data_IF_643074347909
#
_entry.id   IF_643074347909
#
_cell.length_a   1.000
_cell.length_b   1.000
_cell.length_c   1.000
_cell.angle_alpha   90.00
_cell.angle_beta   90.00
_cell.angle_gamma   90.00
#
_symmetry.space_group_name_H-M   'P 1'
#
loop_
_entity.id
_entity.type
_entity.pdbx_description
1 polymer ?
#
# COMPACT_ATOMS: atom_id res chain seq x y z
N UNK A 1 11.28 -23.25 -1.17
CA UNK A 1 10.23 -23.55 -0.14
C UNK A 1 10.05 -22.58 0.57
N UNK A 2 8.65 -22.66 0.34
CA UNK A 2 7.58 -21.63 1.45
C UNK A 2 7.51 -22.38 2.58
N UNK A 3 7.60 -21.54 3.61
CA UNK A 3 7.81 -21.51 5.27
C UNK A 3 6.49 -21.48 5.31
N UNK A 4 5.48 -21.83 5.18
CA UNK A 4 3.75 -22.26 6.27
C UNK A 4 3.94 -21.79 7.70
N UNK A 5 3.53 -21.05 8.42
CA UNK A 5 3.31 -20.78 9.74
C UNK A 5 2.20 -21.45 10.13
N UNK A 6 2.49 -22.26 11.64
CA UNK A 6 1.34 -22.49 12.19
C UNK A 6 -0.45 -22.23 12.18
N UNK A 7 -0.89 -22.59 11.64
CA UNK A 7 -2.52 -22.66 12.10
C UNK A 7 -2.94 -22.99 13.42
N UNK A 8 -3.23 -22.01 13.75
CA UNK A 8 -3.87 -22.54 15.60
C UNK A 8 -5.34 -23.51 14.94
N UNK A 9 -5.17 -24.63 15.94
CA UNK A 9 -6.39 -25.40 15.81
C UNK A 9 -7.55 -25.21 16.86
N UNK A 10 -8.62 -25.06 15.70
CA UNK A 10 -9.99 -24.61 16.49
C UNK A 10 -10.33 -26.39 17.40
N UNK A 11 -11.01 -25.48 18.74
CA UNK A 11 -11.07 -26.96 19.68
C UNK A 11 -12.08 -27.77 18.94
N UNK A 12 -12.56 -28.60 19.04
CA UNK A 12 -14.13 -29.47 18.15
C UNK A 12 -15.36 -29.80 19.30
N UNK A 13 -16.31 -29.56 18.55
CA UNK A 13 -17.05 -29.85 19.22
C UNK A 13 -17.67 -31.26 20.21
N UNK A 14 -17.77 -31.26 21.44
CA UNK A 14 -17.83 -31.99 22.30
C UNK A 14 -19.42 -32.31 21.83
N UNK A 15 -19.87 -33.87 21.57
CA UNK A 15 -20.95 -34.84 21.37
C UNK A 15 -21.13 -35.29 22.85
N UNK A 16 -22.70 -34.64 23.15
CA UNK A 16 -22.86 -35.71 24.47
C UNK A 16 -23.82 -37.03 23.71
N UNK A 17 -22.95 -37.89 24.85
CA UNK A 17 -23.92 -38.95 24.45
C UNK A 17 -24.86 -39.25 25.13
N UNK A 18 -26.06 -40.00 24.93
CA UNK A 18 -27.06 -40.23 25.13
C UNK A 18 -27.21 -41.52 26.26
N UNK A 19 -27.36 -41.58 27.35
CA UNK A 19 -27.20 -42.46 28.88
C UNK A 19 -28.64 -42.67 28.83
N UNK A 20 -29.43 -43.30 28.77
CA UNK A 20 -30.75 -43.62 29.37
C UNK A 20 -30.51 -44.09 30.85
N UNK A 21 -30.62 -43.46 31.52
CA UNK A 21 -30.84 -43.82 33.41
C UNK A 21 -32.80 -43.68 33.58
N UNK A 22 -33.22 -44.97 33.06
CA UNK A 22 -34.41 -44.67 34.37
C UNK A 22 -34.29 -44.75 35.98
N UNK A 23 -34.69 -43.54 36.70
CA UNK A 23 -35.42 -43.80 37.71
C UNK A 23 -36.51 -43.44 37.64
N UNK A 24 -37.62 -43.93 37.44
CA UNK A 24 -38.90 -44.02 38.37
C UNK A 24 -39.03 -44.13 39.72
N UNK A 25 -40.28 -43.15 39.67
CA UNK A 25 -40.96 -43.03 41.29
C UNK A 25 -40.20 -43.17 42.69
N UNK A 26 -40.39 -42.42 42.86
CA UNK A 26 -40.40 -41.50 44.39
C UNK A 26 -40.08 -39.78 44.53
N UNK A 27 -41.25 -39.21 44.43
CA UNK A 27 -40.90 -38.08 44.86
C UNK A 27 -42.61 -37.55 44.28
N UNK A 28 -43.67 -37.94 45.73
CA UNK A 28 -44.75 -37.51 45.80
C UNK A 28 -44.06 -35.46 46.11
N UNK A 29 -44.97 -35.14 45.73
CA UNK A 29 -45.45 -33.80 46.00
C UNK A 29 -44.31 -32.44 46.67
N UNK A 30 -43.73 -31.84 45.24
CA UNK A 30 -43.35 -30.75 44.43
C UNK A 30 -44.63 -29.90 44.01
N UNK A 31 -44.96 -29.00 44.40
CA UNK A 31 -45.87 -28.04 43.97
C UNK A 31 -46.28 -27.72 42.04
N UNK A 32 -46.90 -28.33 41.70
CA UNK A 32 -47.05 -28.05 40.26
C UNK A 32 -47.75 -26.80 39.95
N UNK A 33 -46.56 -25.97 40.13
CA UNK A 33 -46.84 -25.01 39.51
C UNK A 33 -46.55 -24.83 38.05
N UNK A 34 -47.98 -24.49 37.65
CA UNK A 34 -48.26 -24.15 36.36
C UNK A 34 -47.56 -23.37 36.15
N UNK A 35 -47.09 -23.08 34.97
CA UNK A 35 -45.90 -21.86 34.10
C UNK A 35 -47.06 -20.87 34.15
N UNK A 36 -46.92 -20.55 35.73
CA UNK A 36 -47.90 -19.01 35.48
C UNK A 36 -47.82 -18.45 34.04
N UNK A 37 -48.71 -17.83 33.74
CA UNK A 37 -49.15 -17.06 32.55
C UNK A 37 -48.74 -15.94 32.36
N UNK A 38 -47.43 -15.63 31.86
CA UNK A 38 -47.09 -14.13 32.24
C UNK A 38 -48.18 -12.98 32.10
N UNK A 39 -47.79 -11.93 33.50
CA UNK A 39 -49.05 -10.99 33.41
C UNK A 39 -48.61 -10.36 32.27
N UNK A 40 -49.63 -9.81 31.82
CA UNK A 40 -49.82 -8.30 30.82
C UNK A 40 -48.90 -7.39 30.91
N UNK A 41 -49.23 -7.15 32.80
CA UNK A 41 -47.86 -6.27 32.74
C UNK A 41 -46.14 -6.22 32.72
N UNK A 42 -46.06 -7.45 32.68
CA UNK A 42 -44.69 -7.83 32.69
C UNK A 42 -44.68 -7.89 31.25
N UNK A 43 -45.24 -8.40 30.34
CA UNK A 43 -45.04 -8.37 28.70
C UNK A 43 -44.87 -6.60 28.14
N UNK A 44 -46.13 -6.06 28.60
CA UNK A 44 -45.63 -4.63 28.27
C UNK A 44 -44.82 -3.96 28.67
N UNK A 45 -43.88 -4.44 29.92
CA UNK A 45 -42.84 -3.86 30.70
C UNK A 45 -41.76 -4.48 29.69
N UNK A 46 -41.62 -5.22 29.32
CA UNK A 46 -40.70 -5.98 28.57
C UNK A 46 -40.36 -5.49 27.24
N UNK A 47 -41.72 -5.17 26.56
CA UNK A 47 -42.31 -4.77 25.15
C UNK A 47 -41.32 -2.94 25.33
N UNK A 48 -41.21 -2.27 25.98
CA UNK A 48 -41.30 -0.93 26.71
C UNK A 48 -39.55 -1.00 26.78
N UNK A 49 -38.89 -1.78 27.27
CA UNK A 49 -37.78 -2.11 27.67
C UNK A 49 -37.10 -2.32 26.60
N UNK A 50 -37.76 -3.28 25.74
CA UNK A 50 -37.00 -3.95 24.02
C UNK A 50 -36.59 -2.79 23.40
N UNK A 51 -38.14 -2.19 23.04
CA UNK A 51 -37.94 -0.35 22.39
C UNK A 51 -37.18 0.38 22.46
N UNK A 52 -37.11 0.39 23.76
CA UNK A 52 -35.88 1.30 24.79
C UNK A 52 -34.45 0.50 24.24
N UNK A 53 -34.14 -0.41 24.14
CA UNK A 53 -33.02 -1.05 23.82
C UNK A 53 -32.89 -0.99 22.20
N UNK A 54 -33.86 -0.70 21.20
CA UNK A 54 -33.92 -0.75 19.90
C UNK A 54 -33.61 0.43 19.48
N UNK A 55 -34.45 1.21 20.14
CA UNK A 55 -33.58 3.38 19.98
C UNK A 55 -32.11 3.41 20.15
N UNK A 56 -32.05 2.86 21.54
CA UNK A 56 -30.55 2.72 21.95
C UNK A 56 -29.39 2.61 20.92
N UNK A 57 -29.62 0.90 20.34
CA UNK A 57 -28.95 0.19 19.75
C UNK A 57 -29.02 0.98 17.93
N UNK A 58 -30.35 1.92 17.40
CA UNK A 58 -30.09 2.63 16.23
C UNK A 58 -29.63 3.68 16.69
N UNK A 59 -29.45 4.35 17.89
CA UNK A 59 -28.58 5.41 17.94
C UNK A 59 -27.13 5.31 17.67
N UNK A 60 -26.85 4.35 18.60
CA UNK A 60 -25.77 3.87 18.32
C UNK A 60 -24.42 3.66 16.92
N UNK A 61 -25.55 2.73 16.72
CA UNK A 61 -25.31 1.98 14.80
C UNK A 61 -25.07 3.64 14.10
N UNK A 62 -25.90 4.28 14.22
CA UNK A 62 -26.12 5.41 13.41
C UNK A 62 -24.78 6.49 13.62
N UNK A 63 -24.08 6.29 14.88
CA UNK A 63 -23.41 7.16 15.34
C UNK A 63 -22.13 6.36 14.77
N UNK A 64 -22.39 5.17 14.95
CA UNK A 64 -20.79 4.23 14.26
C UNK A 64 -20.63 4.39 12.54
N UNK A 65 -21.78 4.57 12.20
CA UNK A 65 -21.28 4.68 10.45
C UNK A 65 -21.25 6.42 10.38
N UNK A 66 -21.28 6.74 11.34
CA UNK A 66 -20.92 8.70 11.16
C UNK A 66 -19.25 8.21 10.92
N UNK A 67 -18.84 7.93 11.80
CA UNK A 67 -17.65 7.60 12.40
C UNK A 67 -16.85 6.76 11.23
N UNK A 68 -17.16 5.74 11.03
CA UNK A 68 -16.77 5.52 9.57
C UNK A 68 -16.14 5.86 8.25
N UNK A 69 -17.44 6.78 7.88
CA UNK A 69 -17.65 7.36 6.94
C UNK A 69 -16.75 8.60 7.16
N UNK A 70 -16.46 9.01 8.40
CA UNK A 70 -14.93 10.44 8.45
C UNK A 70 -14.02 9.44 8.52
N UNK A 71 -13.90 8.41 9.07
CA UNK A 71 -12.25 7.85 8.67
C UNK A 71 -11.87 7.31 7.89
N UNK A 72 -12.87 7.07 6.47
CA UNK A 72 -12.89 6.76 5.34
C UNK A 72 -12.65 8.17 4.82
N UNK A 73 -12.99 9.37 4.99
CA UNK A 73 -12.83 10.20 4.55
C UNK A 73 -11.31 10.65 4.05
N UNK A 74 -10.98 10.86 5.92
CA UNK A 74 -9.63 11.09 6.20
C UNK A 74 -8.46 9.80 5.32
N UNK A 75 -9.05 8.85 5.34
CA UNK A 75 -7.94 7.88 4.97
C UNK A 75 -7.34 8.05 3.67
N UNK A 76 -8.96 8.19 3.04
CA UNK A 76 -8.96 8.79 1.68
C UNK A 76 -7.90 9.65 0.66
N UNK A 77 -7.94 11.34 1.86
CA UNK A 77 -7.12 12.27 2.32
C UNK A 77 -6.24 11.89 2.26
N UNK A 78 -5.28 11.00 3.34
CA UNK A 78 -4.47 10.49 3.14
C UNK A 78 -3.10 10.13 2.10
N UNK A 79 -4.08 8.60 1.68
CA UNK A 79 -3.90 8.22 0.28
C UNK A 79 -3.72 8.88 -0.82
N UNK A 80 -4.42 9.83 -0.74
CA UNK A 80 -3.99 10.69 -1.89
C UNK A 80 -2.76 11.98 -1.71
N UNK A 81 -2.63 12.07 -0.24
CA UNK A 81 -1.43 13.07 -0.17
C UNK A 81 -0.44 12.75 -0.19
N UNK A 82 -0.52 11.22 -0.11
CA UNK A 82 1.22 9.88 -0.37
C UNK A 82 0.83 10.32 -2.17
N UNK A 83 0.16 10.19 -2.80
CA UNK A 83 0.56 10.06 -3.97
C UNK A 83 0.95 11.09 -4.85
N UNK A 84 0.64 12.03 -4.04
CA UNK A 84 1.26 13.87 -4.88
C UNK A 84 2.39 13.80 -4.08
N UNK A 85 2.57 13.31 -2.71
CA UNK A 85 4.42 13.38 -2.50
C UNK A 85 5.27 12.48 -3.18
N UNK A 86 4.99 11.24 -3.26
CA UNK A 86 5.08 10.30 -4.14
C UNK A 86 5.58 10.67 -6.07
N UNK A 87 4.74 11.46 -6.26
CA UNK A 87 4.77 11.62 -7.60
C UNK A 87 5.86 13.60 -7.43
N UNK A 88 5.85 14.25 -6.54
CA UNK A 88 6.51 15.28 -6.30
C UNK A 88 8.47 14.46 -6.02
N UNK A 89 8.08 13.42 -5.16
CA UNK A 89 10.01 12.58 -5.05
C UNK A 89 10.22 12.45 -6.83
N UNK A 90 9.34 11.63 -7.30
CA UNK A 90 9.50 11.06 -9.30
C UNK A 90 9.85 12.19 -9.86
N UNK A 91 9.32 13.57 -9.70
CA UNK A 91 10.08 14.20 -10.88
C UNK A 91 11.60 14.44 -10.26
N UNK A 92 11.70 15.12 -8.61
CA UNK A 92 12.74 15.15 -7.84
C UNK A 92 13.88 14.25 -8.61
N UNK A 93 13.58 13.05 -8.23
CA UNK A 93 14.84 12.43 -8.81
C UNK A 93 14.91 11.99 -9.85
N UNK A 94 14.43 12.26 -11.10
CA UNK A 94 14.01 12.81 -12.48
C UNK A 94 15.27 14.02 -12.50
N UNK A 95 15.05 14.96 -12.34
CA UNK A 95 15.46 16.12 -12.18
C UNK A 95 17.47 15.76 -11.53
N UNK A 96 17.42 15.41 -10.22
CA UNK A 96 18.60 14.70 -10.41
C UNK A 96 19.30 13.77 -11.02
N UNK A 97 18.93 13.12 -11.99
CA UNK A 97 19.50 12.20 -12.03
C UNK A 97 20.18 12.49 -13.85
N UNK A 98 19.21 13.56 -14.33
CA UNK A 98 19.66 14.33 -15.57
C UNK A 98 20.59 15.13 -15.13
N UNK A 99 20.79 16.00 -13.32
CA UNK A 99 21.65 16.77 -13.40
C UNK A 99 23.01 15.96 -13.77
N UNK A 100 22.64 14.69 -12.73
CA UNK A 100 23.79 14.39 -12.79
C UNK A 100 24.30 13.83 -13.72
N UNK A 101 23.52 13.29 -14.82
CA UNK A 101 23.91 13.23 -16.67
C UNK A 101 24.83 14.04 -17.15
N UNK A 102 24.13 15.51 -17.18
CA UNK A 102 25.34 16.38 -17.16
C UNK A 102 26.46 16.79 -16.68
N UNK A 103 26.57 16.64 -15.26
CA UNK A 103 27.31 17.11 -15.02
C UNK A 103 28.36 15.57 -15.31
N UNK A 104 28.37 14.78 -14.80
CA UNK A 104 29.33 13.77 -16.07
C UNK A 104 29.67 14.13 -16.60
N UNK A 105 28.95 14.15 -17.94
CA UNK A 105 29.05 14.84 -19.26
C UNK A 105 30.52 15.84 -19.44
N UNK A 106 30.36 16.79 -18.57
CA UNK A 106 30.61 18.58 -18.24
C UNK A 106 32.07 17.58 -17.50
N UNK A 107 32.18 16.44 -17.16
CA UNK A 107 33.62 16.20 -16.43
C UNK A 107 34.45 15.23 -17.15
N UNK A 108 33.66 13.84 -17.96
CA UNK A 108 34.21 13.49 -18.83
C UNK A 108 34.57 13.93 -20.11
N UNK A 109 33.99 15.44 -20.34
CA UNK A 109 34.42 16.25 -21.39
C UNK A 109 36.04 17.31 -20.81
N UNK A 110 35.71 17.72 -19.77
CA UNK A 110 37.57 18.33 -19.57
C UNK A 110 38.45 17.01 -19.42
N UNK A 111 38.03 15.82 -19.18
CA UNK A 111 39.24 14.93 -18.85
C UNK A 111 39.87 14.94 -20.23
N UNK A 112 38.73 14.27 -21.34
CA UNK A 112 38.84 14.51 -22.96
C UNK A 112 39.89 15.61 -23.50
N UNK A 113 39.45 16.46 -23.24
CA UNK A 113 39.63 17.87 -23.84
C UNK A 113 41.09 17.85 -23.80
N UNK A 114 41.71 17.53 -22.32
CA UNK A 114 42.99 17.59 -21.92
C UNK A 114 44.09 16.15 -22.27
N UNK A 115 43.24 15.45 -22.66
CA UNK A 115 44.14 14.63 -23.45
C UNK A 115 44.07 14.42 -24.90
N UNK A 116 43.37 15.21 -25.85
CA UNK A 116 43.01 15.17 -26.57
C UNK A 116 44.24 16.53 -27.31
N UNK A 117 45.06 17.38 -26.24
CA UNK A 117 45.35 18.99 -26.34
C UNK A 117 46.81 18.04 -26.68
N UNK A 118 47.10 16.77 -25.90
CA UNK A 118 48.02 16.19 -26.00
C UNK A 118 48.60 14.73 -26.35
N UNK A 119 47.45 14.48 -26.86
CA UNK A 119 47.28 12.99 -27.83
C UNK A 119 47.59 13.18 -29.56
N UNK A 120 48.25 12.26 -29.99
CA UNK A 120 48.28 12.05 -31.62
C UNK A 120 47.22 11.35 -32.05
N UNK A 121 45.91 10.87 -31.47
CA UNK A 121 44.96 10.61 -31.70
C UNK A 121 43.84 11.12 -30.70
N UNK A 122 42.92 11.56 -31.16
CA UNK A 122 41.52 12.40 -30.92
C UNK A 122 40.75 11.73 -30.42
N UNK A 123 39.92 11.62 -29.18
CA UNK A 123 38.59 11.11 -28.82
C UNK A 123 37.30 11.74 -29.10
N UNK A 124 36.48 11.45 -29.39
CA UNK A 124 35.04 12.37 -29.25
C UNK A 124 34.61 12.51 -28.25
N UNK A 125 34.19 14.34 -28.38
CA UNK A 125 33.55 14.37 -26.99
C UNK A 125 32.09 14.50 -27.06
N UNK A 126 31.84 13.78 -26.12
CA UNK A 126 30.16 13.81 -25.39
C UNK A 126 29.55 14.81 -25.90
N UNK A 127 28.64 15.24 -25.97
CA UNK A 127 27.43 16.05 -26.15
C UNK A 127 27.56 17.09 -24.73
N UNK A 128 26.69 18.19 -24.41
CA UNK A 128 26.96 18.92 -23.32
C UNK A 128 25.40 18.73 -22.35
N UNK A 129 24.52 17.46 -23.01
CA UNK A 129 23.60 17.10 -22.24
C UNK A 129 24.28 15.78 -21.85
N UNK A 130 24.99 15.27 -22.33
CA UNK A 130 25.63 13.67 -22.11
C UNK A 130 25.35 12.89 -22.56
N UNK A 131 24.56 12.81 -23.39
CA UNK A 131 24.37 12.35 -25.18
C UNK A 131 26.22 11.62 -25.70
N UNK A 132 26.38 10.84 -26.17
CA UNK A 132 27.66 9.95 -26.88
C UNK A 132 27.29 11.06 -28.08
N UNK A 133 28.30 11.26 -28.76
CA UNK A 133 28.34 12.12 -30.25
C UNK A 133 27.78 10.69 -31.26
N UNK A 134 26.20 11.78 -31.74
CA UNK A 134 25.46 10.69 -32.74
C UNK A 134 26.47 10.21 -33.69
N UNK A 135 26.29 9.33 -34.06
CA UNK A 135 26.89 8.38 -35.09
C UNK A 135 27.00 8.26 -36.37
N UNK A 136 26.19 9.64 -36.87
CA UNK A 136 26.07 10.25 -38.68
C UNK A 136 27.05 11.51 -38.19
N UNK A 137 27.33 11.93 -37.23
CA UNK A 137 28.37 12.92 -36.95
C UNK A 137 29.73 12.25 -36.90
N UNK A 138 30.81 12.43 -38.22
CA UNK A 138 32.02 12.12 -37.99
C UNK A 138 33.11 13.23 -36.83
N UNK A 139 33.42 12.41 -36.11
CA UNK A 139 34.98 13.24 -35.36
C UNK A 139 35.78 13.27 -35.92
N UNK A 140 36.57 14.05 -35.82
CA UNK A 140 38.58 14.12 -36.37
C UNK A 140 39.15 13.81 -35.57
N UNK A 141 40.29 12.24 -36.20
CA UNK A 141 41.03 11.41 -35.27
C UNK A 141 41.89 12.26 -34.84
N UNK A 142 42.21 12.96 -35.74
CA UNK A 142 43.30 14.26 -35.37
C UNK A 142 43.73 14.98 -36.50
N UNK A 143 45.13 15.78 -36.37
CA UNK A 143 44.92 17.38 -37.03
C UNK A 143 44.84 16.92 -38.58
N UNK A 144 45.47 16.38 -38.96
CA UNK A 144 45.42 15.27 -40.39
C UNK A 144 44.40 15.10 -40.56
N UNK A 145 43.52 14.33 -40.21
CA UNK A 145 42.04 14.12 -40.33
C UNK A 145 41.12 15.43 -40.84
N UNK A 146 41.30 16.01 -39.55
CA UNK A 146 40.58 17.29 -39.30
C UNK A 146 40.81 17.69 -40.96
N UNK A 147 41.87 18.61 -41.22
CA UNK A 147 42.53 19.24 -42.38
C UNK A 147 42.47 18.26 -43.92
N UNK A 148 42.03 17.06 -44.21
CA UNK A 148 41.31 16.31 -45.19
C UNK A 148 39.67 16.71 -44.91
N UNK A 149 39.28 17.08 -43.85
CA UNK A 149 37.49 17.17 -44.09
C UNK A 149 37.31 18.62 -44.21
N UNK A 150 38.12 19.45 -43.76
CA UNK A 150 38.08 20.80 -44.61
C UNK A 150 38.36 21.22 -45.56
N UNK A 151 39.45 20.49 -45.67
CA UNK A 151 40.03 20.76 -47.68
C UNK A 151 39.26 20.07 -48.54
N UNK A 152 38.04 19.27 -48.67
CA UNK A 152 37.45 18.67 -49.57
C UNK A 152 36.32 19.08 -50.21
N UNK A 153 36.31 20.50 -50.50
CA UNK A 153 35.53 21.26 -51.07
C UNK A 153 36.15 21.84 -52.40
#
# INVERSE_FOLDING_TARGET
MPNLAPTQALPEPVSPGYEWVQSSEEAMEQEEQSPAEPSLSEVTLVEVTLLGDLVRILSETTAHQRALAEQERLANAHRAALIEVQREAAKHHAALAEQQRIANAVAIRSELRMYNSSASHWQALPLLDGEPLPADVEFPKNFWHLKRMEGGA
#
